data_IF_924256907836
#
_entry.id   IF_924256907836
#
_cell.length_a   1.000
_cell.length_b   1.000
_cell.length_c   1.000
_cell.angle_alpha   90.00
_cell.angle_beta   90.00
_cell.angle_gamma   90.00
#
_symmetry.space_group_name_H-M   'P 1'
#
loop_
_entity.id
_entity.type
_entity.pdbx_description
1 polymer ?
#
# COMPACT_ATOMS: atom_id res chain seq x y z
N UNK A 1 9.30 7.36 17.96
CA UNK A 1 10.56 7.38 17.22
C UNK A 1 9.69 7.48 15.44
N UNK A 2 9.15 6.71 14.66
CA UNK A 2 8.52 7.13 14.00
C UNK A 2 7.80 8.48 13.42
N UNK A 3 7.35 9.11 14.47
CA UNK A 3 6.62 10.58 14.77
C UNK A 3 7.42 11.39 14.43
N UNK A 4 8.96 11.32 14.98
CA UNK A 4 10.09 12.59 14.85
C UNK A 4 10.93 11.86 13.33
N UNK A 5 10.95 10.77 12.55
CA UNK A 5 11.57 10.45 11.69
C UNK A 5 10.34 11.54 10.39
N UNK A 6 9.07 11.05 10.62
CA UNK A 6 8.49 12.08 9.69
C UNK A 6 8.13 13.90 9.70
N UNK A 7 8.72 14.20 11.05
CA UNK A 7 8.85 15.59 11.14
C UNK A 7 10.11 16.36 11.07
N UNK A 8 11.14 15.09 10.20
CA UNK A 8 12.37 15.56 10.00
C UNK A 8 12.72 15.50 8.60
N UNK A 9 12.00 14.62 8.33
CA UNK A 9 11.97 14.19 6.79
C UNK A 9 10.52 13.23 6.08
N UNK A 10 10.23 13.88 4.80
CA UNK A 10 8.84 13.42 4.53
C UNK A 10 9.11 12.01 3.41
N UNK A 11 7.77 10.96 3.48
CA UNK A 11 8.05 9.95 3.70
C UNK A 11 8.80 9.73 1.97
N UNK A 12 8.69 10.01 0.79
CA UNK A 12 9.17 10.10 -0.03
C UNK A 12 10.73 9.93 0.00
N UNK A 13 11.00 11.43 0.59
CA UNK A 13 12.36 11.29 0.55
C UNK A 13 13.51 10.52 1.82
N UNK A 14 12.65 9.99 3.00
CA UNK A 14 13.00 8.41 3.37
C UNK A 14 12.95 7.54 2.57
N UNK A 15 12.41 7.08 1.59
CA UNK A 15 12.23 6.00 0.72
C UNK A 15 13.65 6.23 0.04
N UNK A 16 13.40 7.44 -0.62
CA UNK A 16 14.79 7.91 -1.34
C UNK A 16 16.33 7.62 -0.72
N UNK A 17 16.27 7.99 0.49
CA UNK A 17 17.75 7.50 1.26
C UNK A 17 17.53 6.48 1.77
N UNK A 18 16.34 5.71 1.87
CA UNK A 18 16.58 3.78 1.99
C UNK A 18 17.20 3.26 0.66
N UNK A 19 16.50 3.85 -0.18
CA UNK A 19 16.80 3.50 -1.68
C UNK A 19 18.78 3.60 -2.38
N UNK A 20 19.12 5.14 -2.13
CA UNK A 20 20.53 5.25 -1.95
C UNK A 20 21.60 5.02 -0.80
N UNK A 21 21.29 4.40 -0.16
CA UNK A 21 21.99 4.02 1.50
C UNK A 21 22.41 4.98 1.74
N UNK A 22 21.91 6.55 1.78
CA UNK A 22 22.15 7.46 2.45
C UNK A 22 22.16 7.39 3.73
N UNK A 23 22.89 6.35 4.62
CA UNK A 23 22.93 6.64 6.30
C UNK A 23 23.48 7.85 6.93
N UNK A 24 24.46 8.55 5.89
CA UNK A 24 24.31 10.49 6.63
C UNK A 24 22.74 10.69 7.06
N UNK A 25 22.09 10.92 5.46
CA UNK A 25 20.48 11.46 6.09
C UNK A 25 19.98 11.02 7.21
N UNK A 26 19.90 9.70 7.50
CA UNK A 26 18.96 8.90 8.38
C UNK A 26 19.79 9.22 9.40
N UNK A 27 20.90 9.22 9.72
CA UNK A 27 21.62 9.62 11.48
C UNK A 27 21.01 10.78 11.62
N UNK A 28 20.88 12.15 10.62
CA UNK A 28 20.47 13.37 11.00
C UNK A 28 18.88 13.55 11.50
N UNK A 29 18.50 12.44 11.74
CA UNK A 29 17.03 12.42 12.20
C UNK A 29 16.95 11.54 13.64
N UNK A 30 16.37 12.61 14.38
CA UNK A 30 16.33 12.60 16.07
C UNK A 30 16.35 11.27 16.72
N UNK A 31 16.83 10.27 17.39
CA UNK A 31 16.96 9.34 17.63
C UNK A 31 17.66 8.21 16.66
N UNK A 32 17.86 8.65 15.84
CA UNK A 32 18.72 7.75 14.75
C UNK A 32 20.25 7.40 15.01
N UNK A 33 20.76 7.13 15.63
CA UNK A 33 22.21 6.21 15.81
C UNK A 33 22.69 5.49 14.25
N UNK A 34 23.81 5.88 14.55
CA UNK A 34 24.75 5.30 12.73
C UNK A 34 24.27 3.28 12.85
N UNK A 35 24.22 2.57 14.11
CA UNK A 35 23.73 1.25 14.01
C UNK A 35 22.12 1.14 14.20
N UNK A 36 21.59 2.04 14.28
CA UNK A 36 19.88 1.92 13.66
C UNK A 36 20.18 2.22 12.34
N UNK A 37 20.74 3.42 11.86
CA UNK A 37 20.36 3.94 10.50
C UNK A 37 20.82 2.97 9.23
N UNK A 38 22.18 2.02 10.07
CA UNK A 38 22.36 0.86 8.90
C UNK A 38 21.21 -0.23 9.12
N UNK A 39 21.02 -0.61 9.88
CA UNK A 39 19.61 -1.96 10.29
C UNK A 39 18.35 -1.49 9.04
N UNK A 40 18.06 0.12 9.26
CA UNK A 40 16.51 0.60 8.93
C UNK A 40 17.38 0.22 7.13
N UNK A 41 18.14 0.76 7.08
CA UNK A 41 18.67 1.16 5.69
C UNK A 41 18.59 -0.97 4.92
N UNK A 42 19.00 -1.69 5.65
CA UNK A 42 18.94 -3.23 5.72
C UNK A 42 17.50 -3.44 5.14
N UNK A 43 16.75 -3.64 6.31
CA UNK A 43 15.05 -4.34 6.46
C UNK A 43 14.13 -3.29 5.41
N UNK A 44 14.53 -1.98 5.55
CA UNK A 44 13.28 -1.28 4.64
C UNK A 44 14.12 -1.31 2.91
N UNK A 45 14.86 -1.88 2.71
CA UNK A 45 15.23 -2.02 1.49
C UNK A 45 14.64 -3.24 0.59
N UNK A 46 14.35 -4.39 1.82
CA UNK A 46 13.61 -5.10 1.29
C UNK A 46 12.76 -5.59 0.95
N UNK A 47 11.93 -4.15 2.22
CA UNK A 47 10.17 -3.46 1.70
C UNK A 47 10.17 -2.74 0.82
N UNK A 48 11.19 -2.27 0.78
CA UNK A 48 11.43 -1.38 -0.62
C UNK A 48 10.70 -1.80 -1.70
N UNK A 49 11.85 -3.38 -2.05
CA UNK A 49 12.14 -4.24 -3.54
C UNK A 49 10.33 -4.72 -3.45
N UNK A 50 9.39 -4.95 -2.20
CA UNK A 50 8.10 -5.57 -2.80
C UNK A 50 7.16 -4.93 -2.33
N UNK A 51 6.93 -3.61 -2.88
CA UNK A 51 6.56 -2.69 -3.58
C UNK A 51 5.47 -1.94 -2.04
N UNK A 52 5.89 -2.23 -0.65
CA UNK A 52 4.97 -1.38 0.22
C UNK A 52 5.45 0.29 -0.13
N UNK A 53 6.06 1.19 -1.01
CA UNK A 53 6.60 2.48 -1.32
C UNK A 53 5.66 2.89 -2.33
N UNK A 54 5.39 1.77 -3.12
CA UNK A 54 4.60 2.71 -4.52
C UNK A 54 3.65 3.82 -4.00
N UNK A 55 3.91 4.90 -4.45
CA UNK A 55 3.21 6.58 -3.94
C UNK A 55 1.84 6.28 -4.18
N UNK A 56 1.49 5.60 -5.06
CA UNK A 56 -0.20 5.27 -5.14
C UNK A 56 -0.84 4.85 -4.07
N UNK A 57 -0.29 3.85 -3.16
CA UNK A 57 -0.70 2.97 -2.05
C UNK A 57 -0.73 4.44 -0.57
N UNK A 58 0.14 5.15 -0.77
CA UNK A 58 -0.35 6.50 0.56
C UNK A 58 -1.28 7.15 0.58
N UNK A 59 -1.88 6.94 -0.72
CA UNK A 59 -2.94 7.97 -1.22
C UNK A 59 -4.40 7.44 -0.53
N UNK A 60 -4.45 5.97 -0.32
CA UNK A 60 -5.35 5.32 -0.14
C UNK A 60 -5.92 5.48 1.68
N UNK A 61 -4.93 6.03 2.25
CA UNK A 61 -5.43 6.55 3.68
C UNK A 61 -5.98 7.78 4.04
N UNK A 62 -5.70 9.20 2.96
CA UNK A 62 -6.34 10.34 3.29
C UNK A 62 -7.46 10.12 2.43
N UNK A 63 -8.92 9.85 3.04
CA UNK A 63 -10.10 10.05 2.97
C UNK A 63 -10.53 10.44 1.75
N UNK A 64 -10.92 10.20 0.60
CA UNK A 64 -11.60 10.55 -0.69
C UNK A 64 -13.27 10.41 -0.65
N UNK A 65 -14.24 10.51 0.44
CA UNK A 65 -15.35 10.52 -0.02
C UNK A 65 -15.47 11.52 -0.91
N UNK A 66 -15.80 11.84 -2.36
CA UNK A 66 -16.15 12.10 -3.10
C UNK A 66 -15.54 12.61 -4.47
N UNK A 67 -15.87 12.16 -5.94
CA UNK A 67 -15.47 12.59 -7.19
C UNK A 67 -14.39 11.89 -7.89
N UNK A 68 -14.45 10.94 -8.96
CA UNK A 68 -13.69 10.65 -10.09
C UNK A 68 -12.49 9.84 -9.16
N UNK A 69 -12.91 8.77 -8.91
CA UNK A 69 -12.02 7.64 -9.14
C UNK A 69 -10.97 7.30 -9.99
N UNK A 70 -9.81 7.60 -10.48
CA UNK A 70 -8.49 6.93 -11.36
C UNK A 70 -8.74 5.35 -11.52
N UNK A 71 -9.56 4.90 -13.06
CA UNK A 71 -9.87 3.48 -12.75
C UNK A 71 -8.61 2.92 -12.49
N UNK A 72 -7.25 3.41 -12.58
CA UNK A 72 -6.31 2.85 -12.28
C UNK A 72 -6.29 2.24 -10.76
N UNK A 73 -6.11 1.13 -10.49
CA UNK A 73 -6.24 0.61 -8.89
C UNK A 73 -7.01 0.73 -8.49
N UNK A 74 -7.86 0.49 -8.83
CA UNK A 74 -9.51 -0.17 -8.55
C UNK A 74 -9.96 -1.64 -7.71
N UNK A 75 -8.75 -2.43 -8.71
CA UNK A 75 -8.44 -3.51 -8.27
C UNK A 75 -8.20 -3.64 -6.98
N UNK A 76 -6.89 -3.17 -6.45
CA UNK A 76 -6.02 -3.28 -5.48
C UNK A 76 -7.08 -2.80 -3.83
N UNK A 77 -7.95 -1.85 -4.18
CA UNK A 77 -8.84 -0.90 -3.47
C UNK A 77 -10.33 -2.17 -3.64
N UNK A 78 -10.86 -2.87 -4.32
CA UNK A 78 -11.26 -3.97 -4.05
C UNK A 78 -10.81 -5.16 -3.17
N UNK A 79 -9.55 -5.82 -3.61
CA UNK A 79 -8.43 -6.88 -2.58
C UNK A 79 -8.99 -6.13 -1.66
N UNK A 80 -8.53 -4.73 -1.35
CA UNK A 80 -8.36 -4.63 0.40
C UNK A 80 -9.41 -4.55 1.12
N UNK A 81 -10.81 -4.42 0.31
CA UNK A 81 -11.93 -4.38 0.83
C UNK A 81 -12.84 -5.37 1.24
N UNK A 82 -12.32 -6.96 0.21
CA UNK A 82 -12.27 -8.38 0.66
C UNK A 82 -11.79 -8.91 1.55
N UNK A 83 -10.31 -8.20 1.85
CA UNK A 83 -9.35 -8.21 3.08
C UNK A 83 -9.95 -8.16 4.33
N UNK A 84 -10.79 -6.39 4.52
CA UNK A 84 -11.51 -6.08 5.46
C UNK A 84 -12.55 -6.67 5.66
N UNK A 85 -13.14 -7.56 4.41
CA UNK A 85 -14.83 -8.81 5.32
C UNK A 85 -14.28 -9.99 5.79
N UNK A 86 -12.77 -10.14 5.73
CA UNK A 86 -12.20 -11.42 5.77
C UNK A 86 -11.99 -12.84 5.35
N UNK A 87 -11.57 -12.10 4.51
CA UNK A 87 -11.53 -12.80 3.08
C UNK A 87 -9.89 -12.89 3.26
N UNK A 88 -9.49 -14.26 2.63
CA UNK A 88 -7.54 -14.27 3.06
C UNK A 88 -6.93 -13.51 1.69
N UNK A 89 -6.01 -12.77 1.40
CA UNK A 89 -5.38 -12.10 0.66
C UNK A 89 -4.98 -13.04 -0.86
N UNK A 90 -4.61 -14.31 -0.95
CA UNK A 90 -5.03 -15.05 -2.40
C UNK A 90 -6.43 -15.39 -2.44
N UNK A 91 -7.59 -15.09 -1.51
CA UNK A 91 -8.76 -15.51 -1.98
C UNK A 91 -9.18 -14.00 -2.46
N UNK A 92 -9.10 -12.71 -2.32
CA UNK A 92 -9.44 -11.63 -2.28
C UNK A 92 -8.80 -11.65 -4.06
N UNK A 93 -7.40 -12.01 -3.96
CA UNK A 93 -6.96 -11.89 -5.86
C UNK A 93 -7.96 -12.28 -6.44
N UNK A 94 -8.17 -13.92 -6.02
CA UNK A 94 -8.67 -15.09 -7.15
C UNK A 94 -10.05 -14.61 -7.61
N UNK A 95 -10.85 -13.89 -6.92
CA UNK A 95 -12.23 -13.21 -6.29
C UNK A 95 -12.09 -11.99 -7.72
N UNK A 96 -11.09 -10.83 -7.57
CA UNK A 96 -11.22 -10.11 -7.93
C UNK A 96 -10.46 -10.53 -9.90
N UNK A 97 -9.73 -10.81 -10.06
CA UNK A 97 -9.43 -11.39 -11.31
C UNK A 97 -10.23 -12.27 -11.89
N UNK A 98 -11.34 -13.03 -11.17
CA UNK A 98 -12.12 -13.69 -12.19
C UNK A 98 -13.79 -12.42 -12.76
N UNK A 99 -13.31 -11.35 -11.90
CA UNK A 99 -14.05 -10.07 -12.52
C UNK A 99 -13.71 -9.79 -14.28
N UNK A 100 -14.53 -9.95 -15.36
CA UNK A 100 -14.08 -9.53 -16.47
C UNK A 100 -13.90 -7.74 -16.43
N UNK A 101 -12.60 -7.45 -16.69
CA UNK A 101 -12.82 -5.70 -17.62
C UNK A 101 -12.93 -5.06 -15.83
N UNK A 102 -12.18 -6.16 -14.76
CA UNK A 102 -11.69 -5.11 -13.31
C UNK A 102 -11.36 -3.90 -13.35
N UNK A 103 -10.28 -3.13 -14.47
CA UNK A 103 -9.42 -2.23 -14.43
C UNK A 103 -10.44 -1.13 -15.19
N UNK A 104 -11.85 -1.67 -15.72
CA UNK A 104 -12.59 -0.42 -16.25
C UNK A 104 -13.63 -0.42 -15.54
N UNK A 105 -13.99 -1.03 -14.13
CA UNK A 105 -15.48 -1.03 -13.06
C UNK A 105 -14.95 -0.58 -12.31
N UNK A 106 -15.62 0.34 -11.88
CA UNK A 106 -15.57 1.03 -10.45
C UNK A 106 -15.55 0.00 -9.55
N UNK A 107 -15.00 0.20 -8.35
CA UNK A 107 -14.29 -0.46 -7.15
C UNK A 107 -15.40 -0.88 -6.30
N UNK A 108 -16.65 -0.54 -6.30
CA UNK A 108 -18.12 -1.03 -5.79
C UNK A 108 -18.42 -2.32 -6.91
N UNK A 109 -18.36 -2.00 -8.38
CA UNK A 109 -18.92 -2.73 -8.89
C UNK A 109 -17.78 -4.26 -9.13
N UNK A 110 -16.40 -4.05 -8.95
CA UNK A 110 -15.68 -5.04 -8.63
C UNK A 110 -16.03 -5.80 -7.46
N UNK A 111 -16.17 -5.22 -6.07
CA UNK A 111 -16.58 -5.93 -5.06
C UNK A 111 -17.86 -6.81 -5.26
N UNK A 112 -19.03 -6.20 -5.86
CA UNK A 112 -20.33 -6.87 -6.48
C UNK A 112 -20.10 -8.52 -7.01
N UNK A 113 -19.28 -8.06 -8.21
CA UNK A 113 -19.39 -9.56 -8.65
C UNK A 113 -18.47 -9.81 -8.25
N UNK A 114 -17.15 -9.60 -7.69
CA UNK A 114 -16.34 -10.96 -6.77
C UNK A 114 -17.01 -11.61 -5.78
N UNK A 115 -18.13 -10.67 -4.90
CA UNK A 115 -18.99 -11.55 -3.82
C UNK A 115 -20.04 -12.65 -4.54
N UNK A 116 -20.44 -12.01 -5.65
CA UNK A 116 -21.66 -12.75 -6.16
C UNK A 116 -21.88 -14.30 -6.52
N UNK A 117 -20.55 -14.82 -6.67
CA UNK A 117 -20.45 -16.26 -6.57
C UNK A 117 -20.70 -17.54 -5.73
N UNK A 118 -20.05 -16.03 -4.54
CA UNK A 118 -20.12 -16.70 -3.24
C UNK A 118 -21.80 -16.61 -2.35
N UNK A 119 -22.34 -15.80 -2.72
CA UNK A 119 -23.79 -15.21 -2.58
C UNK A 119 -24.95 -16.66 -3.07
N UNK A 120 -24.51 -16.88 -4.49
CA UNK A 120 -25.07 -17.52 -4.69
C UNK A 120 -25.29 -19.27 -3.89
N UNK A 121 -24.73 -19.27 -3.63
CA UNK A 121 -23.56 -20.98 -2.75
C UNK A 121 -24.25 -21.47 -1.38
N UNK A 122 -25.07 -20.42 -0.71
CA UNK A 122 -25.66 -20.16 0.20
C UNK A 122 -27.43 -20.76 0.32
#
# INVERSE_FOLDING_TARGET
LALGVLSGMNAEEFAGAIARNDIAALIRLPGVGRKTAERLVIEMRDRLAEGFFDGATMSATAGRMGDAVPLAGADQEAMSALEALGYKPAEAQRMVKVVPGAEALPVEQIIRLALKPLASKA
#
